data_IF_201819160309
#
_entry.id   IF_201819160309
#
_cell.length_a   1.000
_cell.length_b   1.000
_cell.length_c   1.000
_cell.angle_alpha   90.00
_cell.angle_beta   90.00
_cell.angle_gamma   90.00
#
_symmetry.space_group_name_H-M   'P 1'
#
loop_
_entity.id
_entity.type
_entity.pdbx_description
1 polymer ?
#
# COMPACT_ATOMS: atom_id res chain seq x y z
N UNK A 1 -24.04 7.30 6.06
CA UNK A 1 -24.40 8.45 5.41
C UNK A 1 -23.00 8.85 4.99
N UNK A 2 -21.74 9.27 5.48
CA UNK A 2 -20.59 9.60 5.13
C UNK A 2 -19.94 8.25 4.13
N UNK A 3 -19.47 6.72 3.89
CA UNK A 3 -19.22 6.07 3.33
C UNK A 3 -19.70 6.20 2.33
N UNK A 4 -21.50 6.35 1.53
CA UNK A 4 -21.22 6.45 0.29
C UNK A 4 -20.84 7.78 -0.27
N UNK A 5 -20.75 9.15 0.33
CA UNK A 5 -20.34 10.29 0.26
C UNK A 5 -18.37 10.18 -0.25
N UNK A 6 -17.50 8.86 0.79
CA UNK A 6 -16.36 8.80 0.26
C UNK A 6 -16.56 8.18 -0.85
N UNK A 7 -17.35 7.21 -1.08
CA UNK A 7 -17.09 6.50 -2.49
C UNK A 7 -17.32 7.06 -3.86
N UNK A 8 -18.37 7.86 -3.67
CA UNK A 8 -18.55 8.83 -4.77
C UNK A 8 -17.57 9.32 -4.93
N UNK A 9 -16.61 10.16 -4.20
CA UNK A 9 -15.15 11.09 -4.02
C UNK A 9 -14.10 10.02 -4.68
N UNK A 10 -13.74 8.62 -4.21
CA UNK A 10 -13.01 7.85 -4.62
C UNK A 10 -12.89 7.80 -6.12
N UNK A 11 -14.23 7.37 -6.28
CA UNK A 11 -14.54 7.10 -7.95
C UNK A 11 -14.21 8.16 -8.81
N UNK A 12 -14.74 9.28 -8.03
CA UNK A 12 -14.60 10.64 -9.23
C UNK A 12 -13.30 11.09 -8.98
N UNK A 13 -12.55 11.33 -7.92
CA UNK A 13 -10.86 11.35 -8.23
C UNK A 13 -10.12 10.35 -8.95
N UNK A 14 -10.04 9.02 -8.61
CA UNK A 14 -9.96 8.37 -9.82
C UNK A 14 -9.52 8.02 -10.83
N UNK A 15 -11.20 8.60 -11.44
CA UNK A 15 -11.32 9.16 -12.92
C UNK A 15 -10.27 10.19 -13.48
N UNK A 16 -10.12 10.87 -12.77
CA UNK A 16 -9.56 12.21 -12.54
C UNK A 16 -8.07 12.42 -12.64
N UNK A 17 -7.91 11.19 -11.77
CA UNK A 17 -6.44 10.93 -11.22
C UNK A 17 -5.95 10.47 -12.44
N UNK A 18 -6.85 9.03 -13.08
CA UNK A 18 -6.06 7.94 -14.14
C UNK A 18 -6.32 8.78 -15.26
N UNK A 19 -7.06 9.89 -15.43
CA UNK A 19 -6.82 10.95 -17.48
C UNK A 19 -6.12 11.42 -16.95
N UNK A 20 -5.53 12.37 -16.09
CA UNK A 20 -4.51 13.43 -15.98
C UNK A 20 -3.02 12.45 -15.86
N UNK A 21 -3.04 11.38 -14.81
CA UNK A 21 -1.71 10.58 -14.97
C UNK A 21 -1.44 9.46 -16.23
N UNK A 22 -2.60 9.71 -17.13
CA UNK A 22 -2.18 8.68 -18.21
C UNK A 22 -1.34 9.35 -19.18
N UNK A 23 -0.85 10.16 -19.48
CA UNK A 23 0.61 10.11 -19.91
C UNK A 23 1.50 9.93 -19.27
N UNK A 24 1.79 9.72 -18.11
CA UNK A 24 2.72 9.61 -17.03
C UNK A 24 2.48 8.10 -16.99
N UNK A 25 1.99 7.36 -17.20
CA UNK A 25 1.26 5.94 -16.88
C UNK A 25 1.99 5.10 -18.05
N UNK A 26 1.46 5.40 -19.30
CA UNK A 26 1.99 5.12 -20.54
C UNK A 26 3.52 5.18 -20.78
N UNK A 27 4.08 6.37 -20.37
CA UNK A 27 5.88 6.42 -20.49
C UNK A 27 6.26 5.35 -19.04
N UNK A 28 5.66 5.53 -18.34
CA UNK A 28 6.38 4.54 -17.32
C UNK A 28 6.13 3.06 -17.56
N UNK A 29 4.92 2.61 -18.31
CA UNK A 29 4.63 1.46 -18.49
C UNK A 29 5.82 1.05 -19.44
N UNK A 30 6.01 1.85 -20.49
CA UNK A 30 7.04 1.46 -21.70
C UNK A 30 8.42 1.48 -21.24
N UNK A 31 8.64 2.66 -19.81
CA UNK A 31 10.08 2.91 -19.71
C UNK A 31 10.21 0.53 -18.73
N UNK A 32 9.11 0.62 -17.84
CA UNK A 32 8.87 -0.94 -17.28
C UNK A 32 9.38 -2.15 -18.02
N UNK A 33 8.67 -1.79 -19.55
CA UNK A 33 8.72 -3.07 -19.96
C UNK A 33 10.14 -3.03 -21.16
N UNK A 34 10.76 -1.88 -21.34
CA UNK A 34 12.07 -1.80 -21.78
C UNK A 34 13.16 -2.01 -21.03
N UNK A 35 13.00 -2.12 -19.50
CA UNK A 35 14.01 -1.82 -18.46
C UNK A 35 14.40 -3.89 -18.21
N UNK A 36 13.41 -4.38 -18.25
CA UNK A 36 13.42 -5.63 -17.60
C UNK A 36 12.21 -6.40 -18.31
N UNK A 37 12.47 -7.95 -18.50
CA UNK A 37 11.70 -9.20 -19.20
C UNK A 37 10.29 -9.02 -18.41
N UNK A 38 9.48 -9.74 -18.61
CA UNK A 38 8.13 -10.01 -17.94
C UNK A 38 6.96 -8.60 -18.15
N UNK A 39 5.46 -8.80 -17.58
CA UNK A 39 4.55 -7.84 -17.72
C UNK A 39 5.00 -6.69 -17.15
N UNK A 40 3.84 -5.61 -17.47
CA UNK A 40 4.34 -4.40 -16.81
C UNK A 40 3.66 -4.35 -15.68
N UNK A 41 2.45 -4.61 -15.27
CA UNK A 41 1.55 -4.03 -14.52
C UNK A 41 2.07 -5.75 -13.24
N UNK A 42 2.40 -5.75 -12.43
CA UNK A 42 2.20 -6.83 -11.06
C UNK A 42 1.21 -6.82 -10.61
N UNK A 43 0.60 -7.78 -9.93
CA UNK A 43 -0.64 -8.19 -9.64
C UNK A 43 -0.13 -9.27 -8.28
N UNK A 44 -0.73 -9.27 -7.03
CA UNK A 44 -0.69 -9.38 -5.74
C UNK A 44 -2.06 -9.57 -5.17
N UNK A 45 -2.17 -10.48 -4.75
CA UNK A 45 -3.59 -11.33 -3.71
C UNK A 45 -3.33 -10.21 -2.54
N UNK A 46 -4.41 -9.58 -1.63
CA UNK A 46 -4.20 -8.87 -0.89
C UNK A 46 -5.78 -9.28 -0.31
N UNK A 47 -5.66 -8.91 1.14
CA UNK A 47 -7.48 -8.55 1.87
C UNK A 47 -7.78 -7.77 2.03
N UNK A 48 -8.60 -7.67 1.44
CA UNK A 48 -9.55 -6.25 1.53
C UNK A 48 -10.69 -6.10 2.39
N UNK A 49 -11.64 -5.40 1.93
CA UNK A 49 -13.13 -5.29 2.97
C UNK A 49 -13.59 -6.62 3.23
N UNK A 50 -14.13 -7.00 4.53
CA UNK A 50 -14.92 -7.98 4.72
C UNK A 50 -13.61 -9.24 4.80
N UNK A 51 -12.53 -8.64 4.62
CA UNK A 51 -11.87 -10.09 4.35
C UNK A 51 -11.77 -10.83 2.82
N UNK A 52 -12.34 -10.35 1.99
CA UNK A 52 -12.38 -11.06 0.69
C UNK A 52 -10.74 -10.28 0.02
N UNK A 53 -9.88 -11.49 -0.65
CA UNK A 53 -9.09 -11.33 -1.84
C UNK A 53 -9.42 -10.95 -2.87
N UNK A 54 -8.29 -10.03 -3.22
CA UNK A 54 -8.39 -9.27 -4.39
C UNK A 54 -6.72 -8.66 -5.16
N UNK A 55 -6.66 -8.78 -6.60
CA UNK A 55 -5.15 -8.20 -7.19
C UNK A 55 -5.79 -6.84 -6.94
N UNK A 56 -4.34 -6.63 -6.04
CA UNK A 56 -3.46 -5.17 -6.15
C UNK A 56 -2.70 -5.11 -6.92
N UNK A 57 -2.79 -4.02 -8.08
CA UNK A 57 -2.25 -3.20 -9.19
C UNK A 57 -1.06 -2.91 -9.24
N UNK A 58 0.76 -2.81 -9.24
CA UNK A 58 1.44 -1.90 -9.23
C UNK A 58 1.77 -2.42 -10.57
N UNK A 59 2.44 -1.12 -11.20
CA UNK A 59 3.94 -1.68 -11.64
C UNK A 59 4.49 -2.19 -11.05
N UNK A 60 5.59 -3.11 -12.22
CA UNK A 60 6.47 -4.11 -11.68
C UNK A 60 7.93 -3.19 -11.80
N UNK A 61 8.09 -3.17 -10.64
CA UNK A 61 9.91 -2.77 -9.96
C UNK A 61 10.37 -3.41 -9.64
N UNK A 62 10.71 -4.73 -9.50
CA UNK A 62 11.52 -5.96 -9.08
C UNK A 62 11.52 -6.90 -10.35
N UNK A 63 12.51 -7.47 -10.21
CA UNK A 63 12.45 -8.57 -11.51
C UNK A 63 11.70 -9.45 -11.47
N UNK A 64 11.33 -10.18 -12.32
CA UNK A 64 9.98 -11.56 -12.12
C UNK A 64 10.91 -12.77 -10.92
N UNK A 65 9.45 -13.17 -10.46
CA UNK A 65 9.42 -13.86 -9.27
C UNK A 65 10.40 -13.33 -8.34
N UNK A 66 10.71 -11.93 -7.97
CA UNK A 66 11.33 -11.56 -6.24
C UNK A 66 10.63 -11.93 -5.24
N UNK A 67 9.36 -12.04 -5.47
CA UNK A 67 8.58 -12.82 -4.06
C UNK A 67 9.32 -13.83 -3.82
N UNK A 68 9.62 -14.84 -4.74
CA UNK A 68 10.53 -16.27 -4.04
C UNK A 68 12.08 -16.03 -4.08
N UNK A 69 12.47 -14.82 -4.17
CA UNK A 69 14.05 -14.65 -4.45
C UNK A 69 14.30 -13.95 -2.44
N UNK A 70 15.58 -14.35 -2.33
CA UNK A 70 16.57 -13.62 -0.77
C UNK A 70 15.17 -13.61 0.23
N UNK A 71 14.81 -12.28 0.98
CA UNK A 71 13.74 -11.47 1.35
C UNK A 71 12.97 -11.87 1.25
N UNK A 72 12.33 -12.20 0.46
CA UNK A 72 10.44 -12.82 -0.22
C UNK A 72 9.90 -10.98 -0.51
N UNK A 73 8.56 -11.39 0.37
CA UNK A 73 8.21 -9.88 0.19
C UNK A 73 8.75 -8.78 0.93
N UNK A 74 9.73 -8.59 1.59
CA UNK A 74 10.78 -7.46 2.32
C UNK A 74 11.56 -7.01 1.35
N UNK A 75 11.88 -5.78 0.95
CA UNK A 75 12.83 -4.58 0.27
C UNK A 75 13.07 -4.14 1.18
N UNK A 76 14.57 -4.00 1.46
CA UNK A 76 16.17 -3.15 1.79
C UNK A 76 16.34 -2.29 0.59
N UNK A 77 17.11 -1.32 1.44
CA UNK A 77 18.12 -0.39 0.39
C UNK A 77 18.88 -1.07 -0.14
N UNK A 78 18.82 -0.97 -1.14
CA UNK A 78 20.14 -1.11 -1.94
C UNK A 78 19.94 -2.96 -2.32
N UNK A 79 18.49 -3.43 -2.39
CA UNK A 79 17.90 -4.63 -3.06
C UNK A 79 18.20 -5.11 -4.40
N UNK A 80 18.76 -5.93 -4.84
CA UNK A 80 19.45 -6.28 -6.19
C UNK A 80 18.35 -6.71 -6.74
N UNK A 81 17.30 -7.12 -6.06
CA UNK A 81 16.04 -7.73 -7.11
C UNK A 81 15.33 -6.36 -7.70
N UNK A 82 15.28 -5.07 -7.34
CA UNK A 82 14.89 -3.92 -7.74
C UNK A 82 15.90 -3.70 -9.12
N UNK A 83 14.61 -3.19 -10.32
CA UNK A 83 15.38 -2.98 -11.36
C UNK A 83 15.56 -1.56 -11.42
N UNK A 84 16.33 -0.88 -12.46
CA UNK A 84 16.81 0.61 -12.65
C UNK A 84 15.81 1.29 -12.88
N UNK A 85 14.46 1.09 -13.44
CA UNK A 85 13.52 2.13 -13.70
C UNK A 85 12.46 2.01 -12.34
N UNK A 86 12.50 0.25 -11.73
CA UNK A 86 12.32 0.26 -10.49
C UNK A 86 12.78 1.44 -9.20
N UNK A 87 13.67 1.32 -9.21
CA UNK A 87 14.19 2.75 -8.08
C UNK A 87 13.78 3.65 -8.26
N UNK A 88 13.52 4.13 -9.76
CA UNK A 88 12.92 5.28 -9.99
C UNK A 88 11.43 5.85 -9.02
N UNK A 89 10.69 4.81 -10.06
CA UNK A 89 9.31 4.63 -9.84
C UNK A 89 8.81 4.56 -7.97
N UNK A 90 9.60 3.25 -7.63
CA UNK A 90 9.37 3.42 -5.92
C UNK A 90 9.93 4.39 -5.45
N UNK A 91 10.74 5.23 -5.77
CA UNK A 91 11.48 6.56 -5.00
C UNK A 91 9.77 7.83 -5.15
N UNK A 92 9.34 7.65 -6.42
CA UNK A 92 8.31 8.48 -7.19
C UNK A 92 7.08 8.13 -6.23
N UNK A 93 6.74 7.03 -5.83
CA UNK A 93 5.59 6.52 -5.80
C UNK A 93 4.52 5.82 -7.15
N UNK A 94 5.04 6.09 -8.14
CA UNK A 94 4.78 5.81 -9.34
C UNK A 94 4.22 4.57 -9.75
N UNK A 95 5.13 3.60 -8.73
CA UNK A 95 4.61 2.11 -8.89
C UNK A 95 3.59 1.73 -8.39
N UNK A 96 2.38 2.79 -7.34
CA UNK A 96 1.21 2.65 -7.05
C UNK A 96 0.34 3.19 -7.61
N UNK A 97 0.38 4.04 -8.75
CA UNK A 97 -0.97 4.96 -9.50
C UNK A 97 -1.94 3.45 -10.37
N UNK A 98 -1.42 2.41 -10.55
CA UNK A 98 -2.58 1.44 -11.32
C UNK A 98 -3.19 1.11 -10.07
N UNK A 99 -3.35 1.06 -8.84
CA UNK A 99 -4.05 1.27 -7.72
C UNK A 99 -5.48 2.06 -8.10
N UNK A 100 -5.10 3.24 -8.82
CA UNK A 100 -6.89 3.77 -9.21
C UNK A 100 -7.70 2.63 -9.91
N UNK A 101 -7.01 2.13 -10.44
CA UNK A 101 -8.17 0.80 -11.07
C UNK A 101 -8.57 -0.10 -9.91
N UNK A 102 -7.92 -0.53 -9.02
CA UNK A 102 -8.43 -1.11 -7.69
C UNK A 102 -10.13 -0.28 -7.25
N UNK A 103 -9.42 1.10 -6.81
CA UNK A 103 -10.20 2.36 -6.17
C UNK A 103 -11.29 1.77 -7.31
N UNK A 104 -11.58 1.99 -8.68
CA UNK A 104 -12.78 2.32 -9.39
C UNK A 104 -13.07 0.68 -9.40
N UNK A 105 -12.92 -0.42 -9.37
CA UNK A 105 -13.40 -1.57 -9.43
C UNK A 105 -14.21 -1.78 -8.18
N UNK A 106 -13.69 -0.64 -6.80
CA UNK A 106 -14.50 -1.38 -5.64
C UNK A 106 -13.73 -2.12 -4.62
N UNK A 107 -12.36 -2.50 -4.99
CA UNK A 107 -11.55 -2.89 -4.21
C UNK A 107 -10.92 -1.97 -3.16
N UNK A 108 -10.11 -1.04 -3.48
CA UNK A 108 -9.81 0.37 -2.66
C UNK A 108 -10.45 1.29 -2.55
N UNK A 109 -9.87 2.44 -1.45
CA UNK A 109 -10.03 3.71 -1.32
C UNK A 109 -8.85 4.05 -1.35
N UNK A 110 -9.11 5.49 -1.70
CA UNK A 110 -7.87 6.48 -1.29
C UNK A 110 -7.42 6.71 0.15
N UNK A 111 -8.30 6.39 0.69
CA UNK A 111 -7.59 6.53 2.41
C UNK A 111 -8.37 4.77 3.30
N UNK A 112 -7.55 4.48 3.67
CA UNK A 112 -8.10 3.38 4.39
C UNK A 112 -6.52 2.87 4.94
N UNK A 113 -6.93 1.86 5.98
CA UNK A 113 -6.20 0.59 5.89
C UNK A 113 -5.32 0.39 5.31
N UNK A 114 -3.91 0.05 5.20
CA UNK A 114 -2.93 -0.42 3.96
C UNK A 114 -3.99 -2.18 3.73
N UNK A 115 -3.77 -2.65 2.86
CA UNK A 115 -3.97 -3.71 2.65
C UNK A 115 -3.20 -4.98 2.95
N UNK A 116 -3.59 -5.76 3.60
CA UNK A 116 -2.28 -6.75 3.96
C UNK A 116 -2.13 -8.69 2.89
N UNK A 117 -1.17 -9.18 3.05
CA UNK A 117 -1.20 -10.14 1.99
C UNK A 117 -1.91 -11.11 3.08
N UNK A 118 -2.46 -12.34 2.18
CA UNK A 118 -3.26 -12.97 2.75
C UNK A 118 -2.86 -13.39 3.91
N UNK A 119 -1.21 -13.96 3.77
CA UNK A 119 -0.46 -14.81 4.59
C UNK A 119 0.48 -13.42 5.74
N UNK A 120 0.22 -12.97 6.09
CA UNK A 120 1.65 -11.64 6.82
C UNK A 120 0.43 -10.59 6.60
N UNK A 121 0.66 -10.08 7.86
CA UNK A 121 1.54 -10.31 9.00
C UNK A 121 0.62 -11.87 9.72
N UNK A 122 -0.64 -11.80 9.55
CA UNK A 122 -1.17 -13.45 9.55
C UNK A 122 -2.16 -13.75 8.68
N UNK A 123 -2.72 -15.03 8.93
CA UNK A 123 -4.40 -15.08 7.51
C UNK A 123 -4.79 -14.99 8.51
N UNK A 124 -6.23 -14.57 7.77
CA UNK A 124 -7.72 -14.02 8.21
C UNK A 124 -7.92 -14.73 9.86
N UNK A 125 -7.03 -16.04 9.59
CA UNK A 125 -8.46 -16.56 10.28
C UNK A 125 -7.58 -16.66 11.81
N UNK A 126 -6.48 -16.24 12.54
CA UNK A 126 -5.30 -15.79 12.86
C UNK A 126 -5.84 -14.29 13.64
N UNK A 127 -6.25 -13.42 12.94
CA UNK A 127 -6.57 -12.15 13.36
C UNK A 127 -7.67 -12.01 14.76
N UNK A 128 -7.65 -11.95 15.39
CA UNK A 128 -8.24 -11.25 16.88
C UNK A 128 -9.73 -10.44 16.49
N UNK A 129 -10.69 -10.31 17.03
CA UNK A 129 -12.14 -9.53 16.63
C UNK A 129 -11.89 -8.27 16.83
N UNK A 130 -10.90 -7.75 17.29
CA UNK A 130 -10.54 -6.39 17.49
C UNK A 130 -9.67 -6.62 16.66
N UNK A 131 -8.38 -6.99 16.04
CA UNK A 131 -7.73 -7.16 14.76
C UNK A 131 -8.65 -6.68 13.32
N UNK A 132 -9.95 -7.47 13.67
CA UNK A 132 -10.42 -7.94 12.43
C UNK A 132 -11.42 -6.74 11.84
N UNK A 133 -11.27 -6.22 12.78
CA UNK A 133 -12.16 -4.48 12.54
C UNK A 133 -11.95 -3.95 11.50
N UNK A 134 -10.48 -3.60 11.30
CA UNK A 134 -9.72 -3.30 10.19
C UNK A 134 -10.44 -3.63 8.81
N UNK A 135 -10.99 -4.46 8.85
CA UNK A 135 -11.65 -5.24 7.36
C UNK A 135 -12.82 -4.56 7.14
N UNK A 136 -13.49 -3.78 8.06
CA UNK A 136 -14.82 -3.37 7.89
C UNK A 136 -14.82 -2.10 7.09
N UNK A 137 -14.18 -2.00 6.44
CA UNK A 137 -13.56 -0.38 5.71
C UNK A 137 -12.93 -0.69 4.30
N UNK A 138 -13.27 -0.56 2.98
CA UNK A 138 -12.15 -0.96 1.93
C UNK A 138 -10.94 -0.48 2.77
N UNK A 139 -9.28 -1.18 1.68
CA UNK A 139 -8.12 -0.69 2.35
C UNK A 139 -7.49 0.62 1.17
N UNK A 140 -6.75 1.57 1.80
CA UNK A 140 -6.59 2.35 1.20
C UNK A 140 -5.21 2.40 0.55
N UNK A 141 -4.75 3.58 -0.08
CA UNK A 141 -3.46 3.85 -0.83
C UNK A 141 -2.68 4.50 0.31
N UNK A 142 -3.62 5.29 0.98
CA UNK A 142 -2.90 5.67 2.26
C UNK A 142 -3.82 5.41 3.38
N UNK A 143 -3.52 5.74 4.38
CA UNK A 143 -4.42 5.50 5.82
C UNK A 143 -3.35 6.09 7.04
N UNK A 144 -4.15 6.29 7.82
CA UNK A 144 -3.76 6.51 9.66
C UNK A 144 -2.62 5.76 9.77
N UNK A 145 -2.30 4.98 9.80
CA UNK A 145 -0.86 4.15 10.43
C UNK A 145 -0.13 4.29 9.33
N UNK A 146 -0.49 4.76 8.16
CA UNK A 146 0.71 4.78 7.16
C UNK A 146 1.06 6.20 7.08
N UNK A 147 0.66 7.22 7.83
CA UNK A 147 0.53 8.95 8.08
C UNK A 147 1.31 9.13 9.62
N UNK A 148 1.63 8.04 10.62
CA UNK A 148 2.00 7.99 12.00
C UNK A 148 3.38 7.45 12.32
N UNK A 149 4.04 6.52 10.54
CA UNK A 149 5.08 5.82 10.95
C UNK A 149 5.53 5.01 9.93
N UNK A 150 4.36 4.89 8.83
CA UNK A 150 4.68 3.77 7.78
C UNK A 150 5.37 2.85 8.11
N UNK A 151 6.30 2.28 8.15
CA UNK A 151 7.15 1.05 8.80
C UNK A 151 8.06 1.02 10.03
N UNK A 152 8.20 1.73 10.21
CA UNK A 152 8.87 2.10 11.89
C UNK A 152 8.08 1.71 12.84
N UNK A 153 6.54 1.15 12.58
CA UNK A 153 5.43 0.66 13.53
C UNK A 153 5.62 -0.48 13.14
N UNK A 154 5.39 -1.36 14.37
CA UNK A 154 5.18 -3.12 14.76
C UNK A 154 3.62 -3.02 14.25
N UNK A 155 3.30 -4.09 14.13
CA UNK A 155 2.39 -4.52 13.19
C UNK A 155 1.01 -4.53 14.32
N UNK A 156 1.33 -4.88 15.83
CA UNK A 156 0.15 -4.95 16.65
C UNK A 156 -0.46 -2.91 16.41
N UNK A 157 0.52 -1.97 16.80
CA UNK A 157 0.50 -0.98 16.44
C UNK A 157 -0.11 -0.04 15.61
N UNK A 158 0.28 -1.03 14.51
CA UNK A 158 -0.28 -0.43 12.99
C UNK A 158 -1.82 -0.51 13.07
N UNK A 159 -2.17 -1.73 13.67
CA UNK A 159 -3.76 -2.29 13.78
C UNK A 159 -4.71 -1.26 14.37
N UNK A 160 -3.83 -0.95 15.63
CA UNK A 160 -4.61 0.26 16.49
C UNK A 160 -5.12 1.31 15.79
N UNK A 161 -4.34 2.17 15.00
CA UNK A 161 -4.67 2.94 13.95
C UNK A 161 -5.48 2.72 12.53
N UNK A 162 -5.35 1.49 12.34
CA UNK A 162 -6.54 1.31 11.60
C UNK A 162 -7.90 0.97 12.09
N UNK A 163 -7.76 0.51 13.18
CA UNK A 163 -8.97 0.32 14.00
C UNK A 163 -9.17 1.53 14.74
N UNK A 164 -8.43 2.94 14.90
CA UNK A 164 -8.84 4.19 15.21
C UNK A 164 -9.67 4.95 13.87
N UNK A 165 -8.96 4.47 12.72
CA UNK A 165 -9.07 4.91 11.53
C UNK A 165 -10.86 4.65 11.48
N UNK A 166 -11.56 2.98 11.39
CA UNK A 166 -12.54 2.66 11.16
C UNK A 166 -13.70 3.01 12.21
N UNK A 167 -13.07 3.61 13.64
CA UNK A 167 -14.23 4.13 14.94
C UNK A 167 -14.09 5.31 14.23
N UNK A 168 -13.30 6.40 13.60
CA UNK A 168 -13.77 7.84 13.35
C UNK A 168 -13.84 8.25 12.11
N UNK A 169 -14.14 7.41 11.38
CA UNK A 169 -14.15 7.58 10.02
C UNK A 169 -15.36 8.96 9.68
N UNK A 170 -14.92 9.83 9.20
CA UNK A 170 -15.13 10.96 8.70
C UNK A 170 -14.56 11.45 7.50
N UNK A 171 -14.91 12.58 6.82
CA UNK A 171 -14.71 13.59 6.12
C UNK A 171 -13.60 14.08 6.30
N UNK A 172 -13.62 14.83 7.85
CA UNK A 172 -12.20 15.66 8.80
C UNK A 172 -11.01 14.43 8.59
N UNK A 173 -11.64 13.61 8.75
CA UNK A 173 -10.03 12.63 9.54
C UNK A 173 -9.63 12.31 8.01
N UNK A 174 -10.31 11.98 6.57
CA UNK A 174 -10.02 11.90 5.58
C UNK A 174 -9.18 12.71 4.75
N UNK A 175 -9.43 13.86 4.94
CA UNK A 175 -9.08 15.24 4.76
C UNK A 175 -7.63 15.49 5.78
N UNK A 176 -7.38 15.00 6.71
CA UNK A 176 -6.13 15.39 7.72
C UNK A 176 -5.22 14.85 6.89
N UNK A 177 -5.63 13.14 6.75
CA UNK A 177 -4.51 12.26 6.46
C UNK A 177 -4.26 12.70 4.87
N UNK A 178 -5.11 12.98 4.25
CA UNK A 178 -4.68 13.06 2.69
C UNK A 178 -3.70 14.70 2.81
N UNK A 179 -3.80 15.66 4.02
CA UNK A 179 -2.92 16.53 3.87
C UNK A 179 -1.57 16.16 4.58
N UNK A 180 -1.46 15.46 5.32
CA UNK A 180 -0.01 14.11 5.96
C UNK A 180 0.25 13.95 4.95
N UNK A 181 -0.10 12.96 4.07
CA UNK A 181 0.51 11.92 3.37
C UNK A 181 1.02 12.76 2.52
N UNK A 182 0.62 14.16 1.66
CA UNK A 182 0.80 15.10 0.75
C UNK A 182 2.58 15.75 1.36
N UNK A 183 2.27 16.38 2.97
CA UNK A 183 3.55 16.71 3.25
C UNK A 183 4.83 15.62 3.68
N UNK A 184 4.31 14.95 4.27
CA UNK A 184 5.16 13.83 4.12
C UNK A 184 5.71 13.02 3.20
N UNK A 185 5.25 12.80 1.59
CA UNK A 185 5.63 12.79 0.10
C UNK A 185 6.81 14.01 -0.07
N UNK A 186 5.98 15.26 0.03
CA UNK A 186 7.14 16.83 -0.54
C UNK A 186 7.92 17.12 0.63
N UNK A 187 7.71 16.76 2.00
CA UNK A 187 8.85 16.61 3.00
C UNK A 187 10.45 15.19 2.99
N UNK A 188 10.10 14.84 1.81
CA UNK A 188 10.92 12.88 1.92
C UNK A 188 10.85 12.39 3.45
N UNK A 189 9.63 12.59 4.10
CA UNK A 189 10.20 11.96 6.02
C UNK A 189 9.63 10.83 5.68
N UNK A 190 10.82 9.75 6.24
CA UNK A 190 10.63 8.47 6.43
C UNK A 190 11.03 7.90 4.82
N UNK A 191 11.52 8.41 3.84
CA UNK A 191 11.67 7.72 2.78
C UNK A 191 12.64 6.46 2.54
N UNK A 192 13.41 6.28 3.91
CA UNK A 192 14.41 5.05 4.30
C UNK A 192 13.67 3.99 3.91
N UNK A 193 14.11 3.18 2.84
CA UNK A 193 13.84 1.96 3.06
C UNK A 193 14.30 1.18 4.21
N UNK A 194 14.89 1.93 5.42
CA UNK A 194 15.54 1.42 6.37
C UNK A 194 14.58 -0.03 7.05
N UNK A 195 14.92 -1.45 6.42
CA UNK A 195 14.03 -2.29 7.06
C UNK A 195 15.16 -2.49 8.55
N UNK A 196 14.82 -1.93 9.38
CA UNK A 196 15.05 -2.71 10.96
C UNK A 196 14.33 -4.07 10.98
N UNK A 197 14.93 -4.69 10.68
CA UNK A 197 14.69 -5.96 10.96
C UNK A 197 14.44 -6.36 12.57
N UNK A 198 13.21 -6.40 12.72
CA UNK A 198 12.57 -6.96 13.96
C UNK A 198 12.95 -8.42 14.28
N UNK A 199 14.16 -8.90 14.26
CA UNK A 199 15.26 -10.13 14.60
C UNK A 199 15.97 -10.03 15.33
N UNK A 200 15.62 -9.31 16.65
CA UNK A 200 16.62 -9.12 17.67
C UNK A 200 15.94 -9.36 18.81
N UNK A 201 14.90 -9.80 19.50
CA UNK A 201 14.76 -10.28 20.72
C UNK A 201 13.80 -11.72 20.80
N UNK A 202 14.92 -12.71 20.16
CA UNK A 202 14.09 -14.19 20.71
C UNK A 202 15.25 -14.68 20.96
N UNK A 203 16.78 -14.19 21.34
CA UNK A 203 17.60 -14.97 21.38
C UNK A 203 18.80 -14.86 22.51
N UNK A 204 17.77 -14.00 23.48
CA UNK A 204 18.31 -14.06 24.45
C UNK A 204 17.63 -14.05 26.13
N UNK A 205 17.22 -15.53 26.59
CA UNK A 205 16.60 -15.84 27.39
C UNK A 205 16.62 -17.88 27.40
N UNK A 206 18.00 -18.51 26.85
CA UNK A 206 18.14 -20.24 26.76
C UNK A 206 19.41 -20.23 27.72
#
# INVERSE_FOLDING_TARGET
MYKGVKRALDVTFSLIGTAVSSPILLAVAAAVKLDSKGLVIFKQERLGKDGKVFEMYKFRSMCVGAEHMGTGQYSYKGDSRVTRVGKIIRATSLDELPQFINILKGDMSFIGPRPTLTYHPWKLEEYTDFQRRRFEVRPGITGLAQVHGRKAIDWNDRIKYDVEYVDNLSLGLDCKILFQTVWNVLTMKDNDNVGKTSQTKENKDA
#
